data_IF_003461921653
#
_entry.id   IF_003461921653
#
_cell.length_a   1.000
_cell.length_b   1.000
_cell.length_c   1.000
_cell.angle_alpha   90.00
_cell.angle_beta   90.00
_cell.angle_gamma   90.00
#
_symmetry.space_group_name_H-M   'P 1'
#
loop_
_entity.id
_entity.type
_entity.pdbx_description
1 polymer ?
#
# COMPACT_ATOMS: atom_id res chain seq x y z
N UNK A 1 -62.09 -3.06 33.04
CA UNK A 1 -60.58 -3.58 33.16
C UNK A 1 -59.88 -2.94 32.76
N UNK A 2 -58.89 -2.50 33.51
CA UNK A 2 -57.75 -1.74 32.88
C UNK A 2 -56.67 -2.21 33.46
N UNK A 3 -55.76 -3.10 32.41
CA UNK A 3 -54.45 -3.58 32.72
C UNK A 3 -53.20 -2.92 32.52
N UNK A 4 -52.61 -2.91 33.89
CA UNK A 4 -51.90 -2.33 34.26
C UNK A 4 -50.25 -2.53 33.39
N UNK A 5 -49.41 -1.32 33.39
CA UNK A 5 -48.58 -1.23 32.78
C UNK A 5 -46.73 -2.41 32.67
N UNK A 6 -46.10 -3.00 31.79
CA UNK A 6 -45.45 -3.87 31.36
C UNK A 6 -44.02 -2.66 31.00
N UNK A 7 -43.45 -2.81 32.08
CA UNK A 7 -42.23 -1.68 31.82
C UNK A 7 -41.21 -2.59 30.93
N UNK A 8 -41.24 -2.00 29.50
CA UNK A 8 -40.16 -2.02 28.55
C UNK A 8 -38.94 -2.01 29.34
N UNK A 9 -38.18 -3.31 29.04
CA UNK A 9 -36.39 -3.30 29.75
C UNK A 9 -35.77 -2.26 27.98
N UNK A 10 -34.89 -1.38 28.29
CA UNK A 10 -34.20 -0.56 27.00
C UNK A 10 -33.44 -1.46 26.86
N UNK A 11 -33.38 -2.31 26.19
CA UNK A 11 -31.60 -3.28 25.70
C UNK A 11 -30.69 -1.89 24.90
N UNK A 12 -29.99 -2.73 25.66
CA UNK A 12 -28.53 -2.15 25.15
C UNK A 12 -28.44 -1.89 23.27
N UNK A 13 -27.95 -0.97 22.80
CA UNK A 13 -27.57 -0.82 21.49
C UNK A 13 -26.56 -1.60 21.39
N UNK A 14 -26.66 -2.91 20.17
CA UNK A 14 -25.78 -4.27 19.78
C UNK A 14 -24.41 -3.40 19.13
N UNK A 15 -24.84 -2.10 19.25
CA UNK A 15 -23.33 -1.29 18.35
C UNK A 15 -22.18 -1.07 18.96
N UNK A 16 -22.90 -0.58 20.62
CA UNK A 16 -22.05 -0.25 21.48
C UNK A 16 -21.28 -1.48 22.29
N UNK A 17 -21.57 -2.67 22.40
CA UNK A 17 -20.99 -3.84 22.65
C UNK A 17 -19.93 -4.54 21.49
N UNK A 18 -19.82 -4.05 20.42
CA UNK A 18 -19.29 -4.42 19.22
C UNK A 18 -18.14 -3.85 19.40
N UNK A 19 -17.83 -2.41 19.45
CA UNK A 19 -16.73 -1.61 19.49
C UNK A 19 -16.34 -1.26 20.70
N UNK A 20 -16.90 -2.20 21.82
CA UNK A 20 -15.87 -2.06 23.55
C UNK A 20 -14.85 -2.07 24.11
N UNK A 21 -13.74 -2.57 22.49
CA UNK A 21 -11.96 -3.08 22.62
C UNK A 21 -11.36 -2.32 21.61
N UNK A 22 -10.24 -1.83 22.13
CA UNK A 22 -9.05 -1.08 20.76
C UNK A 22 -8.88 -2.26 19.95
N UNK A 23 -8.78 -3.27 19.73
CA UNK A 23 -8.41 -4.01 19.39
C UNK A 23 -9.55 -5.52 18.78
N UNK A 24 -9.31 -6.19 17.56
CA UNK A 24 -10.77 -7.00 17.31
C UNK A 24 -9.73 -8.28 16.57
N UNK A 25 -10.25 -9.49 16.51
CA UNK A 25 -9.74 -10.67 15.97
C UNK A 25 -10.82 -10.90 14.78
N UNK A 26 -11.93 -9.78 14.63
CA UNK A 26 -12.57 -9.52 13.42
C UNK A 26 -13.37 -10.65 13.22
N UNK A 27 -13.64 -11.12 13.81
CA UNK A 27 -14.53 -12.25 14.33
C UNK A 27 -15.99 -12.40 13.55
N UNK A 28 -16.71 -11.41 13.69
CA UNK A 28 -18.16 -11.13 13.22
C UNK A 28 -18.12 -10.17 12.17
N UNK A 29 -18.45 -10.61 11.12
CA UNK A 29 -19.34 -9.38 10.23
C UNK A 29 -19.89 -8.54 10.17
N UNK A 30 -19.63 -7.14 9.93
CA UNK A 30 -20.71 -6.00 10.22
C UNK A 30 -21.65 -6.19 9.23
N UNK A 31 -22.69 -5.75 10.00
CA UNK A 31 -24.29 -6.19 9.67
C UNK A 31 -24.77 -4.57 9.20
N UNK A 32 -24.22 -3.93 9.34
CA UNK A 32 -24.25 -2.50 8.78
C UNK A 32 -24.39 -2.14 6.88
N UNK A 33 -25.48 -1.22 6.41
CA UNK A 33 -25.41 -1.07 4.89
C UNK A 33 -24.84 0.18 5.40
N UNK A 34 -23.79 0.30 4.05
CA UNK A 34 -22.91 1.13 4.08
C UNK A 34 -23.24 1.81 2.58
N UNK A 35 -23.17 3.49 2.31
CA UNK A 35 -23.06 3.71 0.45
C UNK A 35 -21.79 3.39 -0.18
N UNK A 36 -22.22 3.11 -1.35
CA UNK A 36 -20.69 3.01 -2.29
C UNK A 36 -19.47 3.51 -2.14
N UNK A 37 -19.84 4.81 -1.91
CA UNK A 37 -18.87 5.42 -1.85
C UNK A 37 -17.91 5.58 -0.76
N UNK A 38 -18.66 5.06 0.70
CA UNK A 38 -17.70 4.97 2.03
C UNK A 38 -17.14 3.64 1.42
N UNK A 39 -18.04 2.47 1.24
CA UNK A 39 -17.38 0.87 0.68
C UNK A 39 -15.57 1.29 0.12
N UNK A 40 -15.75 2.24 -1.26
CA UNK A 40 -14.58 2.70 -1.86
C UNK A 40 -13.61 2.86 -1.37
N UNK A 41 -13.79 4.25 -0.34
CA UNK A 41 -13.07 5.16 0.59
C UNK A 41 -12.50 4.06 1.59
N UNK A 42 -13.55 3.26 2.16
CA UNK A 42 -12.53 2.33 2.85
C UNK A 42 -11.75 1.16 2.70
N UNK A 43 -11.92 0.56 1.75
CA UNK A 43 -11.13 -0.44 0.99
C UNK A 43 -10.03 0.45 0.94
N UNK A 44 -9.67 1.60 0.02
CA UNK A 44 -8.84 3.05 -0.65
C UNK A 44 -8.02 3.00 0.67
N UNK A 45 -8.72 3.36 2.04
CA UNK A 45 -7.62 3.85 3.11
C UNK A 45 -7.14 2.74 3.67
N UNK A 46 -7.63 1.58 3.69
CA UNK A 46 -7.08 0.48 4.67
C UNK A 46 -6.06 -0.41 4.11
N UNK A 47 -6.04 -0.29 2.20
CA UNK A 47 -5.05 -0.47 1.32
C UNK A 47 -4.30 0.55 1.69
N UNK A 48 -4.27 1.90 1.78
CA UNK A 48 -2.84 2.58 2.18
C UNK A 48 -2.13 2.65 3.48
N UNK A 49 -2.89 2.07 4.46
CA UNK A 49 -2.48 1.55 5.77
C UNK A 49 -1.34 0.18 5.45
N UNK A 50 -2.02 -0.53 5.17
CA UNK A 50 -1.83 -1.98 4.80
C UNK A 50 -0.28 -1.73 3.92
N UNK A 51 -0.26 -0.84 2.93
CA UNK A 51 1.04 -0.55 2.25
C UNK A 51 1.86 0.06 2.87
N UNK A 52 1.63 1.52 3.61
CA UNK A 52 2.89 1.51 4.61
C UNK A 52 2.95 0.41 5.99
N UNK A 53 2.61 -0.48 6.16
CA UNK A 53 2.74 -1.37 7.38
C UNK A 53 4.19 -2.06 6.70
N UNK A 54 3.75 -2.56 5.21
CA UNK A 54 4.87 -3.54 3.97
C UNK A 54 6.04 -2.48 4.31
N UNK A 55 6.19 -1.33 3.59
CA UNK A 55 7.03 -0.15 3.16
C UNK A 55 8.08 0.08 4.45
N UNK A 56 6.77 0.32 5.92
CA UNK A 56 7.87 0.43 7.05
C UNK A 56 8.64 -0.77 7.93
N UNK A 57 7.80 -2.19 7.79
CA UNK A 57 8.48 -3.06 7.90
C UNK A 57 10.05 -3.63 7.14
N UNK A 58 9.88 -2.97 5.82
CA UNK A 58 11.36 -3.11 5.10
C UNK A 58 12.01 -2.32 5.59
N UNK A 59 11.87 -1.23 5.87
CA UNK A 59 12.66 0.04 6.14
C UNK A 59 13.15 -0.16 7.60
N UNK A 60 12.59 -0.51 8.52
CA UNK A 60 12.73 -0.44 9.85
C UNK A 60 12.49 -1.70 10.55
N UNK A 61 12.86 -2.01 11.73
CA UNK A 61 13.02 -3.42 12.49
C UNK A 61 11.70 -2.89 13.43
N UNK A 62 11.13 -3.91 13.34
CA UNK A 62 9.57 -3.80 14.15
C UNK A 62 9.42 -3.80 15.49
N UNK A 63 8.47 -2.70 15.87
CA UNK A 63 8.97 -1.92 17.21
C UNK A 63 10.10 -0.90 17.46
N UNK A 64 10.63 -0.83 16.76
CA UNK A 64 11.41 0.83 16.45
C UNK A 64 10.82 1.74 16.89
N UNK A 65 11.33 3.01 17.39
CA UNK A 65 10.64 4.16 17.67
C UNK A 65 10.32 4.51 16.04
N UNK A 66 10.62 4.83 14.98
CA UNK A 66 11.25 5.06 14.12
C UNK A 66 9.42 4.30 13.13
N UNK A 67 9.63 3.01 13.19
CA UNK A 67 8.23 2.13 13.31
C UNK A 67 7.16 2.37 13.62
N UNK A 68 7.36 2.75 14.88
CA UNK A 68 5.91 3.11 15.33
C UNK A 68 5.32 4.64 15.23
N UNK A 69 6.37 5.54 15.04
CA UNK A 69 6.22 6.68 14.74
C UNK A 69 5.56 7.32 13.34
N UNK A 70 5.91 5.97 12.29
CA UNK A 70 5.28 6.16 11.07
C UNK A 70 4.18 5.53 10.77
N UNK A 71 3.52 4.67 11.57
CA UNK A 71 2.40 3.77 12.19
C UNK A 71 1.20 4.88 12.22
N UNK A 72 1.90 5.36 14.09
CA UNK A 72 1.03 6.57 14.11
C UNK A 72 0.74 7.28 13.10
N UNK A 73 1.33 8.13 12.63
CA UNK A 73 1.15 9.12 11.39
C UNK A 73 0.70 8.91 10.70
N UNK A 74 0.11 7.37 10.11
CA UNK A 74 -0.68 7.14 8.70
C UNK A 74 -1.69 6.74 9.89
N UNK A 75 -2.04 6.28 10.63
CA UNK A 75 -3.33 5.74 10.99
C UNK A 75 -4.15 7.00 11.49
N UNK A 76 -3.07 8.11 12.02
CA UNK A 76 -3.75 9.30 12.41
C UNK A 76 -4.26 9.91 10.98
N UNK A 77 -3.25 9.63 9.92
CA UNK A 77 -3.82 10.86 8.61
C UNK A 77 -4.92 10.13 8.11
N UNK A 78 -5.48 8.83 8.02
CA UNK A 78 -6.47 7.88 7.05
C UNK A 78 -7.72 7.80 8.42
N UNK A 79 -7.50 8.74 9.42
CA UNK A 79 -8.52 7.97 10.49
C UNK A 79 -8.99 6.83 10.60
N UNK A 80 -7.62 5.89 10.91
CA UNK A 80 -7.82 4.87 11.27
C UNK A 80 -7.83 4.65 13.41
N UNK A 81 -7.98 3.82 14.42
CA UNK A 81 -7.68 3.79 15.52
C UNK A 81 -6.12 3.89 15.99
N UNK A 82 -5.83 4.84 16.44
CA UNK A 82 -4.64 4.92 16.80
C UNK A 82 -4.39 4.97 18.83
N UNK A 83 -5.68 4.68 18.99
CA UNK A 83 -5.73 5.26 20.66
C UNK A 83 -7.23 4.67 20.63
N UNK A 84 -7.55 5.04 22.20
CA UNK A 84 -9.32 4.21 22.54
C UNK A 84 -10.10 5.43 21.89
N UNK A 85 -10.26 5.45 20.48
CA UNK A 85 -11.42 6.18 19.75
C UNK A 85 -12.44 4.99 18.95
N UNK A 86 -13.77 4.80 20.11
CA UNK A 86 -14.59 4.26 19.76
C UNK A 86 -15.12 4.47 18.04
N UNK A 87 -15.01 5.42 17.94
CA UNK A 87 -16.01 6.62 16.27
C UNK A 87 -14.93 5.96 14.97
N UNK A 88 -13.97 5.48 15.44
CA UNK A 88 -12.79 5.37 14.34
C UNK A 88 -12.81 3.73 14.14
N UNK A 89 -13.51 2.87 14.90
CA UNK A 89 -13.07 1.43 15.01
C UNK A 89 -14.51 0.75 13.63
N UNK A 90 -15.36 1.29 13.84
CA UNK A 90 -15.90 1.21 12.53
C UNK A 90 -15.33 0.91 11.35
N UNK A 91 -14.62 1.98 11.05
CA UNK A 91 -14.24 1.83 9.61
C UNK A 91 -13.37 0.85 9.77
N UNK A 92 -12.11 0.76 10.79
CA UNK A 92 -11.14 -0.56 11.14
C UNK A 92 -12.34 -1.65 10.67
N UNK A 93 -13.08 -1.66 11.36
CA UNK A 93 -13.69 -3.20 11.14
C UNK A 93 -14.44 -3.54 9.71
N UNK A 94 -15.35 -2.72 9.41
CA UNK A 94 -15.89 -2.62 7.41
C UNK A 94 -14.77 -2.71 6.89
N UNK A 95 -13.72 -1.69 7.13
CA UNK A 95 -12.70 -1.86 5.68
C UNK A 95 -11.68 -3.47 5.43
N UNK A 96 -11.67 -4.18 6.69
CA UNK A 96 -10.96 -5.17 7.08
C UNK A 96 -11.81 -6.06 6.36
N UNK A 97 -12.76 -6.01 6.62
CA UNK A 97 -14.12 -7.33 5.44
C UNK A 97 -14.38 -6.56 4.26
N UNK A 98 -14.35 -5.39 4.07
CA UNK A 98 -14.36 -5.30 2.21
C UNK A 98 -12.89 -5.98 1.98
N UNK A 99 -11.39 -5.64 2.52
CA UNK A 99 -10.07 -6.00 1.45
C UNK A 99 -10.42 -7.53 1.59
N UNK A 100 -10.91 -8.24 2.42
CA UNK A 100 -10.99 -9.84 2.30
C UNK A 100 -11.75 -10.13 1.12
N UNK A 101 -12.64 -9.35 0.55
CA UNK A 101 -13.32 -9.85 -0.89
C UNK A 101 -12.10 -9.46 -1.76
N UNK A 102 -11.29 -8.90 -2.13
CA UNK A 102 -10.07 -8.51 -3.09
C UNK A 102 -9.25 -9.36 -2.75
N UNK A 103 -8.57 -9.44 -1.70
CA UNK A 103 -7.26 -10.35 -0.90
C UNK A 103 -7.53 -11.59 -0.92
N UNK A 104 -8.61 -12.20 -0.92
CA UNK A 104 -9.37 -13.59 -0.92
C UNK A 104 -9.30 -14.54 -2.35
N UNK A 105 -8.87 -14.38 -3.49
CA UNK A 105 -9.46 -14.24 -5.17
C UNK A 105 -7.86 -15.51 -5.35
N UNK A 106 -6.71 -15.12 -4.75
CA UNK A 106 -5.38 -15.77 -5.15
C UNK A 106 -4.67 -15.94 -3.75
N UNK A 107 -3.57 -17.06 -3.99
CA UNK A 107 -3.07 -17.51 -2.57
C UNK A 107 -1.68 -16.73 -2.51
N UNK A 108 -1.35 -15.88 -3.82
CA UNK A 108 -0.46 -14.44 -2.92
C UNK A 108 -0.80 -13.10 -2.35
N UNK A 109 -2.37 -12.93 -2.65
CA UNK A 109 -2.78 -11.73 -2.20
C UNK A 109 -3.36 -12.14 -1.09
N UNK A 110 -3.84 -13.43 -0.58
CA UNK A 110 -3.80 -14.23 1.01
C UNK A 110 -2.71 -13.77 1.71
N UNK A 111 -1.49 -14.42 1.25
CA UNK A 111 -0.15 -14.47 2.03
C UNK A 111 0.25 -12.88 1.87
N UNK A 112 -0.14 -12.16 1.30
CA UNK A 112 0.33 -10.73 1.38
C UNK A 112 -0.44 -10.09 2.74
N UNK A 113 -1.91 -9.95 2.25
CA UNK A 113 -3.15 -9.46 3.03
C UNK A 113 -2.90 -9.64 4.77
N UNK A 114 -2.93 -11.19 4.87
CA UNK A 114 -2.22 -12.24 6.02
C UNK A 114 -1.47 -11.20 6.52
N UNK A 115 -0.19 -11.41 6.00
CA UNK A 115 0.90 -10.72 6.72
C UNK A 115 0.82 -9.91 6.60
N UNK A 116 0.13 -8.46 6.28
CA UNK A 116 0.33 -7.08 6.73
C UNK A 116 -0.80 -6.92 8.21
N UNK A 117 -1.68 -7.39 7.75
CA UNK A 117 -3.05 -7.58 8.90
C UNK A 117 -2.20 -8.59 10.20
N UNK A 118 -1.21 -9.37 10.04
CA UNK A 118 -0.71 -9.78 11.77
C UNK A 118 0.17 -8.47 11.96
N UNK A 119 1.00 -7.97 10.73
CA UNK A 119 1.60 -7.10 11.54
C UNK A 119 1.56 -5.96 12.26
N UNK A 120 -0.16 -5.36 11.11
CA UNK A 120 -0.70 -4.08 12.33
C UNK A 120 -1.13 -4.70 13.41
N UNK A 121 -1.64 -5.44 13.46
CA UNK A 121 -2.75 -6.52 14.78
C UNK A 121 -1.12 -6.34 15.99
N UNK A 122 0.62 -6.88 15.49
CA UNK A 122 0.97 -6.93 16.51
C UNK A 122 1.55 -5.80 16.71
N UNK A 123 1.92 -4.15 16.31
CA UNK A 123 1.95 -3.11 16.61
C UNK A 123 0.90 -3.02 17.48
N UNK A 124 -0.74 -2.81 17.28
CA UNK A 124 -1.83 -2.68 17.88
C UNK A 124 -1.61 -3.58 19.31
N UNK A 125 -1.23 -4.62 19.44
CA UNK A 125 -1.43 -5.57 20.59
C UNK A 125 -0.13 -4.95 21.30
N UNK A 126 0.79 -4.77 20.59
CA UNK A 126 1.78 -4.10 21.69
C UNK A 126 1.54 -3.08 22.63
N UNK A 127 0.85 -2.05 21.79
CA UNK A 127 0.18 -1.12 22.16
C UNK A 127 -0.83 -1.10 23.52
N UNK A 128 -0.93 -2.06 24.00
CA UNK A 128 -1.96 -2.35 24.83
C UNK A 128 -1.45 -2.33 26.30
N UNK A 129 -2.16 -1.55 27.19
CA UNK A 129 -1.33 -1.94 28.55
C UNK A 129 -1.86 -3.59 29.21
N UNK A 130 -1.09 -3.98 30.06
CA UNK A 130 -1.72 -5.14 30.74
C UNK A 130 -2.67 -6.05 30.91
N UNK A 131 -3.70 -4.35 31.47
CA UNK A 131 -4.77 -4.76 31.70
C UNK A 131 -5.72 -5.06 30.25
N UNK A 132 -5.49 -4.59 29.65
CA UNK A 132 -5.80 -4.29 28.09
C UNK A 132 -6.04 -5.81 27.59
N UNK A 133 -4.66 -6.20 27.21
CA UNK A 133 -4.32 -7.80 26.77
C UNK A 133 -5.14 -8.41 28.07
N UNK A 134 -5.11 -8.73 29.18
CA UNK A 134 -5.72 -9.54 30.06
C UNK A 134 -7.09 -9.85 29.33
N UNK A 135 -7.86 -8.65 29.19
CA UNK A 135 -8.96 -8.59 29.29
C UNK A 135 -9.83 -8.84 27.66
N UNK A 136 -8.42 -8.46 26.81
CA UNK A 136 -8.35 -9.48 25.46
C UNK A 136 -8.51 -10.84 25.21
N UNK A 137 -7.43 -11.12 25.90
CA UNK A 137 -7.24 -12.94 25.90
C UNK A 137 -8.80 -13.69 26.53
N UNK A 138 -9.07 -13.21 27.59
CA UNK A 138 -10.05 -13.57 28.40
C UNK A 138 -11.44 -13.46 27.43
N UNK A 139 -11.84 -12.44 26.52
CA UNK A 139 -12.88 -12.03 26.05
C UNK A 139 -12.95 -12.32 24.65
N UNK A 140 -11.66 -13.38 24.30
CA UNK A 140 -11.83 -14.41 22.91
C UNK A 140 -11.76 -15.55 23.31
N UNK A 141 -11.55 -16.36 24.76
CA UNK A 141 -11.90 -17.27 24.94
C UNK A 141 -10.62 -18.07 24.97
N UNK A 142 -9.47 -17.23 25.42
CA UNK A 142 -7.91 -17.50 25.03
C UNK A 142 -8.33 -17.55 26.89
N UNK A 143 -7.75 -18.26 27.83
CA UNK A 143 -7.75 -18.44 29.24
C UNK A 143 -6.41 -18.66 29.31
N UNK A 144 -5.79 -17.89 29.32
CA UNK A 144 -4.27 -18.06 29.96
C UNK A 144 -4.14 -17.48 30.95
N UNK A 145 -3.78 -18.27 31.91
CA UNK A 145 -3.88 -17.51 33.37
C UNK A 145 -2.14 -17.76 33.63
N UNK A 146 -2.12 -17.10 34.61
CA UNK A 146 -0.65 -16.46 35.19
C UNK A 146 -0.36 -18.03 35.96
N UNK A 147 0.61 -18.67 36.13
CA UNK A 147 1.21 -19.52 37.34
C UNK A 147 1.36 -18.59 38.80
N UNK A 148 1.00 -19.38 39.88
CA UNK A 148 0.86 -19.08 41.16
C UNK A 148 1.99 -19.28 41.45
N UNK A 149 2.82 -18.66 42.73
CA UNK A 149 4.37 -18.16 43.08
C UNK A 149 4.65 -19.68 43.44
N UNK A 150 4.01 -20.53 43.95
CA UNK A 150 4.50 -21.84 44.31
C UNK A 150 4.88 -22.51 43.16
N UNK A 151 3.78 -22.62 42.05
CA UNK A 151 4.06 -23.68 41.22
C UNK A 151 5.41 -23.23 39.92
N UNK A 152 5.55 -21.62 40.15
CA UNK A 152 6.62 -21.40 39.36
C UNK A 152 8.00 -21.80 40.50
N UNK A 153 7.32 -21.38 41.72
CA UNK A 153 9.34 -21.94 42.22
C UNK A 153 9.16 -23.05 42.02
N UNK A 154 8.47 -24.24 42.43
CA UNK A 154 8.39 -25.98 41.72
C UNK A 154 8.86 -26.28 40.55
N UNK A 155 8.45 -25.29 39.48
CA UNK A 155 9.03 -25.36 37.89
C UNK A 155 9.84 -25.06 37.91
N UNK A 156 10.71 -23.88 38.03
CA UNK A 156 12.04 -22.94 38.30
C UNK A 156 13.39 -23.35 36.72
N UNK A 157 13.88 -24.53 37.88
CA UNK A 157 14.92 -25.18 36.84
C UNK A 157 13.81 -25.95 36.08
N UNK A 158 13.35 -26.50 35.35
CA UNK A 158 12.53 -26.66 33.91
C UNK A 158 12.13 -25.63 32.84
N UNK A 159 11.78 -24.76 33.96
CA UNK A 159 11.40 -23.30 32.82
C UNK A 159 12.94 -22.99 32.48
N UNK A 160 13.72 -22.32 33.16
CA UNK A 160 15.02 -22.39 32.82
C UNK A 160 15.63 -23.33 31.59
N UNK A 161 15.22 -24.39 31.80
CA UNK A 161 16.26 -25.56 30.92
C UNK A 161 15.20 -25.27 29.80
N UNK A 162 14.51 -25.03 29.73
CA UNK A 162 13.54 -25.35 27.97
C UNK A 162 12.89 -23.64 27.35
N UNK A 163 13.33 -22.58 28.04
CA UNK A 163 13.34 -21.45 27.92
C UNK A 163 14.41 -21.40 27.22
N UNK A 164 14.35 -20.86 25.73
CA UNK A 164 15.87 -20.03 25.15
C UNK A 164 15.70 -18.23 25.92
N UNK A 165 17.04 -17.93 26.32
CA UNK A 165 16.99 -16.63 26.48
C UNK A 165 16.34 -16.43 27.63
N UNK A 166 15.84 -17.23 28.86
CA UNK A 166 15.22 -16.48 30.07
C UNK A 166 16.96 -17.25 31.00
N UNK A 167 16.94 -16.50 31.69
CA UNK A 167 18.11 -16.78 32.99
C UNK A 167 17.70 -16.73 33.84
N UNK A 168 18.05 -17.55 34.80
CA UNK A 168 17.58 -17.64 36.68
C UNK A 168 16.63 -16.52 37.08
N UNK A 169 17.37 -15.40 36.61
CA UNK A 169 17.11 -13.73 37.61
C UNK A 169 15.79 -13.43 36.99
N UNK A 170 15.76 -13.73 35.25
CA UNK A 170 14.27 -13.28 34.51
C UNK A 170 13.27 -14.56 34.97
N UNK A 171 13.56 -16.07 35.42
CA UNK A 171 12.17 -16.56 36.09
C UNK A 171 11.77 -15.75 36.59
N UNK A 172 12.27 -15.51 38.06
CA UNK A 172 11.55 -14.78 38.82
C UNK A 172 10.71 -13.68 39.07
N UNK A 173 11.65 -12.71 37.80
CA UNK A 173 10.88 -11.57 37.46
C UNK A 173 9.84 -11.84 36.87
N UNK A 174 9.63 -12.64 35.93
CA UNK A 174 8.89 -12.30 34.83
C UNK A 174 7.78 -13.33 35.13
N UNK A 175 6.72 -12.84 34.98
CA UNK A 175 5.30 -13.72 34.47
C UNK A 175 5.49 -15.09 33.53
N UNK A 176 4.63 -15.42 33.80
CA UNK A 176 4.79 -16.98 33.45
C UNK A 176 2.85 -17.53 33.13
N UNK A 177 2.75 -17.60 31.67
CA UNK A 177 1.61 -18.14 31.59
C UNK A 177 1.39 -19.63 31.61
N UNK A 178 0.13 -19.99 31.88
CA UNK A 178 0.10 -21.87 31.57
C UNK A 178 -1.04 -21.59 30.66
N UNK A 179 -0.58 -22.09 29.25
CA UNK A 179 -1.51 -22.52 28.27
C UNK A 179 -1.78 -23.71 27.80
N UNK A 180 -2.67 -24.11 26.90
CA UNK A 180 -3.00 -25.55 26.48
C UNK A 180 -2.04 -25.42 24.79
N UNK A 181 -1.09 -26.91 24.95
CA UNK A 181 -0.46 -26.58 24.35
C UNK A 181 -0.85 -27.32 22.91
N UNK A 182 -2.01 -26.75 22.63
CA UNK A 182 -2.25 -26.50 21.22
C UNK A 182 -2.44 -25.55 20.76
N UNK A 183 -2.46 -24.38 21.43
CA UNK A 183 -2.59 -23.23 21.19
C UNK A 183 -0.96 -22.53 20.85
N UNK A 184 -0.01 -23.67 21.35
CA UNK A 184 1.55 -23.28 21.26
C UNK A 184 2.40 -24.22 20.76
N UNK A 185 1.94 -24.60 19.39
CA UNK A 185 2.39 -25.62 19.04
C UNK A 185 4.11 -25.43 18.24
N UNK A 186 3.93 -24.33 17.50
CA UNK A 186 5.34 -23.44 16.76
C UNK A 186 6.53 -23.98 18.12
N UNK A 187 5.77 -23.64 19.41
CA UNK A 187 7.06 -22.97 20.74
C UNK A 187 7.41 -25.09 20.95
N UNK A 188 6.15 -25.55 21.11
CA UNK A 188 6.32 -26.88 21.65
C UNK A 188 7.38 -27.80 20.16
N UNK A 189 7.22 -27.61 18.87
CA UNK A 189 7.34 -28.45 17.84
C UNK A 189 9.37 -28.11 18.09
N UNK A 190 9.51 -26.92 18.27
CA UNK A 190 10.57 -26.30 18.59
C UNK A 190 11.77 -26.34 20.20
N UNK A 191 10.86 -27.13 21.09
CA UNK A 191 11.11 -27.51 22.09
C UNK A 191 11.56 -26.16 22.94
N UNK A 192 10.88 -25.03 23.36
CA UNK A 192 11.49 -23.63 23.72
C UNK A 192 10.52 -23.50 24.42
N UNK A 193 9.42 -24.08 25.04
CA UNK A 193 8.69 -24.11 26.39
C UNK A 193 8.58 -25.25 27.00
N UNK A 194 8.30 -25.56 28.47
CA UNK A 194 8.12 -26.69 29.06
C UNK A 194 6.52 -27.04 28.94
N UNK A 195 6.57 -28.60 28.47
CA UNK A 195 5.24 -29.04 28.33
C UNK A 195 4.99 -30.32 29.63
N UNK A 196 3.89 -29.78 30.22
CA UNK A 196 3.82 -30.71 31.46
C UNK A 196 2.13 -31.08 30.91
N UNK A 197 1.49 -31.77 31.47
CA UNK A 197 0.26 -32.75 31.40
C UNK A 197 -0.59 -31.72 30.80
N UNK A 198 -0.35 -31.93 29.37
CA UNK A 198 -0.97 -31.28 28.37
C UNK A 198 -1.35 -29.61 28.34
N UNK A 199 -0.33 -29.04 29.02
CA UNK A 199 -0.15 -27.34 29.05
C UNK A 199 1.16 -27.35 28.76
N UNK A 200 1.74 -26.25 28.11
CA UNK A 200 3.09 -25.50 28.25
C UNK A 200 3.14 -24.75 28.77
N UNK A 201 4.30 -23.73 29.39
CA UNK A 201 4.24 -22.18 30.55
C UNK A 201 5.82 -21.60 29.38
N UNK A 202 4.67 -20.88 29.25
CA UNK A 202 5.01 -19.46 28.62
C UNK A 202 5.64 -18.48 28.88
N UNK A 203 6.73 -17.77 28.99
CA UNK A 203 6.97 -16.27 29.47
C UNK A 203 5.81 -15.28 29.00
N UNK A 204 6.20 -14.38 29.46
CA UNK A 204 5.00 -13.00 29.28
C UNK A 204 5.17 -12.74 27.51
N UNK A 205 6.55 -12.44 27.51
CA UNK A 205 7.24 -12.19 26.31
C UNK A 205 6.28 -13.11 24.84
N UNK A 206 6.26 -14.53 25.07
CA UNK A 206 5.78 -15.39 24.13
C UNK A 206 4.10 -15.26 23.80
N UNK A 207 3.54 -14.50 24.63
CA UNK A 207 1.78 -14.46 24.33
C UNK A 207 1.35 -13.97 22.97
N UNK A 208 2.31 -12.26 22.92
CA UNK A 208 2.37 -12.05 21.87
C UNK A 208 2.47 -12.65 20.25
N UNK A 209 3.34 -13.76 20.36
CA UNK A 209 3.38 -14.95 19.53
C UNK A 209 2.31 -15.44 19.19
N UNK A 210 1.77 -16.13 20.32
CA UNK A 210 0.55 -17.12 20.41
C UNK A 210 -0.21 -16.57 19.94
N UNK A 211 -0.76 -14.92 20.45
CA UNK A 211 -2.21 -14.13 19.96
C UNK A 211 -2.20 -14.05 18.28
N UNK A 212 -0.86 -13.57 18.18
CA UNK A 212 -0.75 -13.17 16.42
C UNK A 212 -0.95 -14.63 15.62
N UNK A 213 -0.52 -15.62 15.98
CA UNK A 213 -0.41 -16.84 15.41
C UNK A 213 -1.79 -17.57 15.27
N UNK A 214 -2.73 -17.49 16.53
CA UNK A 214 -4.35 -17.36 16.48
C UNK A 214 -4.93 -16.74 15.68
N UNK A 215 -5.13 -15.49 15.90
CA UNK A 215 -5.16 -14.26 14.36
C UNK A 215 -5.16 -14.96 13.66
N UNK A 216 -3.49 -15.22 12.80
CA UNK A 216 -3.06 -15.21 11.77
C UNK A 216 -3.76 -16.73 10.82
N UNK A 217 -4.41 -17.90 12.03
CA UNK A 217 -4.99 -18.92 11.83
C UNK A 217 -6.41 -18.96 11.88
N UNK A 218 -7.27 -18.28 12.19
CA UNK A 218 -9.03 -17.50 11.94
C UNK A 218 -8.62 -16.73 10.57
N UNK A 219 -7.81 -16.01 10.31
CA UNK A 219 -8.01 -14.83 9.10
C UNK A 219 -7.80 -16.08 8.06
N UNK A 220 -6.83 -16.90 7.81
CA UNK A 220 -6.58 -17.83 6.66
C UNK A 220 -7.82 -18.66 6.87
N UNK A 221 -8.61 -19.28 7.71
CA UNK A 221 -9.27 -19.96 7.42
C UNK A 221 -10.80 -19.30 6.80
N UNK A 222 -10.87 -17.41 7.47
CA UNK A 222 -12.05 -16.86 7.23
C UNK A 222 -11.87 -16.35 5.45
N UNK A 223 -10.43 -16.29 4.92
CA UNK A 223 -10.06 -15.83 3.37
C UNK A 223 -10.62 -16.91 3.26
N UNK A 224 -10.19 -18.02 3.06
CA UNK A 224 -10.51 -19.50 2.48
C UNK A 224 -11.89 -19.70 2.19
N UNK A 225 -12.79 -19.03 3.47
CA UNK A 225 -14.55 -19.10 3.54
C UNK A 225 -14.97 -18.10 2.55
N UNK A 226 -14.44 -16.64 2.58
CA UNK A 226 -14.66 -15.48 1.44
C UNK A 226 -14.47 -16.12 0.04
N UNK A 227 -13.30 -16.69 0.32
CA UNK A 227 -13.19 -17.40 -1.60
C UNK A 227 -14.31 -18.06 -2.04
N UNK A 228 -14.44 -19.17 -1.50
CA UNK A 228 -15.40 -20.43 -1.54
C UNK A 228 -17.09 -19.57 -2.08
N UNK A 229 -17.43 -18.15 -1.70
CA UNK A 229 -18.56 -17.37 -1.52
C UNK A 229 -18.34 -16.30 -2.36
N UNK A 230 -17.58 -16.15 -3.30
CA UNK A 230 -17.05 -15.06 -3.93
C UNK A 230 -17.91 -15.04 -5.54
N UNK A 231 -18.15 -16.45 -6.19
CA UNK A 231 -19.13 -16.48 -7.13
C UNK A 231 -20.07 -15.52 -7.28
N UNK A 232 -20.77 -15.64 -5.76
CA UNK A 232 -21.99 -14.49 -5.64
C UNK A 232 -22.06 -13.54 -5.24
N UNK A 233 -20.40 -13.00 -5.63
CA UNK A 233 -20.37 -11.26 -5.36
C UNK A 233 -19.86 -10.62 -6.80
N UNK A 234 -19.71 -11.88 -7.79
CA UNK A 234 -19.30 -11.36 -8.56
C UNK A 234 -20.07 -11.21 -9.37
N UNK A 235 -21.70 -11.60 -9.38
CA UNK A 235 -22.30 -11.23 -10.11
C UNK A 235 -23.03 -9.95 -9.69
N UNK A 236 -22.51 -9.38 -8.97
CA UNK A 236 -22.85 -7.74 -8.69
C UNK A 236 -21.72 -6.65 -9.49
N UNK A 237 -22.18 -6.13 -10.75
CA UNK A 237 -21.63 -5.31 -11.49
C UNK A 237 -20.85 -4.33 -10.80
N UNK A 238 -21.59 -3.66 -9.78
CA UNK A 238 -20.95 -2.63 -8.78
C UNK A 238 -19.35 -3.10 -7.92
N UNK A 239 -19.47 -4.18 -7.59
CA UNK A 239 -18.16 -4.79 -6.68
C UNK A 239 -17.28 -5.00 -7.51
N UNK A 240 -17.08 -6.04 -8.83
CA UNK A 240 -16.38 -6.55 -9.86
C UNK A 240 -15.33 -5.56 -9.89
N UNK A 241 -15.57 -4.39 -10.88
CA UNK A 241 -14.09 -3.18 -10.68
C UNK A 241 -13.50 -2.81 -9.79
N UNK A 242 -14.30 -2.65 -8.80
CA UNK A 242 -13.32 -2.19 -7.23
C UNK A 242 -12.48 -3.38 -6.63
N UNK A 243 -13.49 -4.64 -7.13
CA UNK A 243 -12.43 -5.50 -5.99
C UNK A 243 -11.19 -5.87 -7.08
N UNK A 244 -11.12 -5.99 -9.04
CA UNK A 244 -10.06 -6.06 -9.45
C UNK A 244 -9.42 -5.05 -9.42
N UNK A 245 -9.87 -3.72 -9.20
CA UNK A 245 -8.57 -2.75 -9.11
C UNK A 245 -8.00 -2.46 -8.08
N UNK A 246 -8.58 -3.14 -6.45
CA UNK A 246 -7.79 -3.07 -5.44
C UNK A 246 -6.52 -4.08 -5.48
N UNK A 247 -6.36 -4.89 -6.03
CA UNK A 247 -5.01 -5.89 -5.87
C UNK A 247 -3.90 -5.00 -6.71
N UNK A 248 -4.61 -4.56 -8.19
CA UNK A 248 -3.34 -3.81 -8.68
C UNK A 248 -3.77 -2.48 -8.64
N UNK A 249 -4.38 -2.04 -7.99
CA UNK A 249 -4.60 -0.48 -7.68
C UNK A 249 -3.39 0.13 -7.17
N UNK A 250 -2.58 1.15 -8.07
CA UNK A 250 -1.98 2.10 -7.75
C UNK A 250 -2.66 3.34 -6.64
N UNK A 251 -1.84 3.27 -5.18
CA UNK A 251 -2.67 3.73 -4.15
C UNK A 251 -2.18 4.93 -3.57
N UNK A 252 -1.21 5.37 -4.99
CA UNK A 252 -0.26 7.20 -4.49
C UNK A 252 -1.18 8.07 -5.17
N UNK A 253 -0.10 9.18 -4.95
CA UNK A 253 -0.85 10.56 -5.77
C UNK A 253 -1.46 10.12 -7.10
N UNK A 254 -2.37 11.00 -7.66
CA UNK A 254 -2.70 10.69 -9.26
C UNK A 254 -1.86 12.11 -9.97
N UNK A 255 -0.95 12.13 -10.70
CA UNK A 255 -0.03 12.53 -11.56
C UNK A 255 -0.66 13.15 -12.89
N UNK A 256 -2.15 12.79 -13.17
CA UNK A 256 -2.75 13.19 -14.27
C UNK A 256 -3.07 14.63 -14.43
N UNK A 257 -3.57 15.01 -13.18
CA UNK A 257 -4.09 16.16 -12.90
C UNK A 257 -3.27 17.38 -12.30
N UNK A 258 -1.49 17.45 -11.99
CA UNK A 258 -0.72 18.42 -11.68
C UNK A 258 -0.50 19.49 -12.77
N UNK A 259 -1.93 20.14 -12.48
CA UNK A 259 -1.80 21.66 -13.08
C UNK A 259 -0.32 22.25 -12.19
N UNK A 260 0.66 22.69 -13.04
CA UNK A 260 1.71 23.75 -12.32
C UNK A 260 2.57 22.80 -10.95
N UNK A 261 3.18 22.12 -11.28
CA UNK A 261 4.45 21.76 -10.46
C UNK A 261 5.43 21.94 -11.72
N UNK A 262 6.07 23.18 -11.49
CA UNK A 262 7.26 23.72 -12.46
C UNK A 262 7.19 23.79 -13.48
N UNK A 263 7.32 24.99 -14.40
CA UNK A 263 7.45 24.76 -15.86
C UNK A 263 8.74 24.09 -15.65
N UNK A 264 8.75 23.07 -16.77
CA UNK A 264 10.49 22.36 -16.83
C UNK A 264 10.19 23.03 -18.53
N UNK A 265 11.66 23.59 -18.64
CA UNK A 265 11.80 24.23 -20.06
C UNK A 265 12.55 22.95 -20.78
N UNK A 266 12.99 23.08 -21.74
CA UNK A 266 13.26 22.23 -22.96
C UNK A 266 14.44 22.06 -22.68
N UNK A 267 15.30 22.97 -22.19
CA UNK A 267 16.60 22.97 -22.33
C UNK A 267 17.51 22.29 -20.68
N UNK A 268 16.81 22.17 -19.75
CA UNK A 268 16.74 21.62 -18.80
C UNK A 268 16.27 20.19 -18.54
N UNK A 269 15.76 19.22 -20.04
CA UNK A 269 15.11 18.22 -19.60
C UNK A 269 16.85 17.11 -19.68
N UNK A 270 17.74 17.61 -20.40
CA UNK A 270 18.71 16.64 -20.27
C UNK A 270 19.71 17.20 -18.51
N UNK A 271 19.86 18.22 -18.16
CA UNK A 271 20.59 18.04 -17.00
C UNK A 271 19.93 17.06 -15.68
N UNK A 272 18.06 17.00 -15.70
CA UNK A 272 17.46 16.63 -15.20
C UNK A 272 17.26 14.89 -15.13
N UNK A 273 17.55 14.91 -16.44
CA UNK A 273 17.63 13.35 -17.07
C UNK A 273 19.05 12.79 -16.09
N UNK A 274 20.28 13.47 -15.88
CA UNK A 274 21.40 12.60 -15.04
C UNK A 274 21.00 12.79 -13.36
N UNK A 275 20.10 13.72 -13.22
CA UNK A 275 20.35 14.29 -11.90
C UNK A 275 18.95 13.84 -10.65
N UNK A 276 17.59 13.63 -11.57
CA UNK A 276 16.64 13.44 -11.17
C UNK A 276 15.25 12.49 -11.82
N UNK A 277 15.88 11.82 -12.67
CA UNK A 277 15.21 10.98 -13.36
C UNK A 277 15.38 9.54 -12.97
N UNK A 278 14.05 8.94 -12.52
CA UNK A 278 14.22 7.17 -12.13
C UNK A 278 15.29 6.05 -13.46
N UNK A 279 16.04 5.32 -12.92
CA UNK A 279 16.78 4.89 -13.35
C UNK A 279 16.13 4.47 -15.03
N UNK A 280 14.63 3.97 -15.34
CA UNK A 280 13.38 3.82 -15.97
C UNK A 280 13.51 4.60 -17.45
N UNK A 281 13.60 6.37 -16.88
CA UNK A 281 13.20 7.49 -17.57
C UNK A 281 14.68 7.71 -17.46
N UNK A 282 15.44 7.80 -17.24
CA UNK A 282 17.06 7.97 -17.98
C UNK A 282 17.36 7.28 -18.91
N UNK A 283 17.69 5.76 -18.94
CA UNK A 283 17.24 4.75 -19.74
C UNK A 283 16.63 5.12 -20.92
N UNK A 284 15.47 5.54 -21.11
CA UNK A 284 14.89 5.86 -22.07
C UNK A 284 15.24 6.94 -22.67
N UNK A 285 15.72 8.00 -21.73
CA UNK A 285 16.24 9.37 -22.27
C UNK A 285 17.64 9.16 -23.43
N UNK A 286 18.70 8.28 -22.67
CA UNK A 286 19.53 7.98 -23.04
C UNK A 286 19.39 7.43 -24.54
N UNK A 287 18.67 6.42 -24.50
CA UNK A 287 18.54 5.82 -25.57
C UNK A 287 17.71 6.40 -26.61
N UNK A 288 17.07 7.87 -26.49
CA UNK A 288 16.27 8.68 -27.18
C UNK A 288 17.89 9.11 -27.84
N UNK A 289 18.50 9.83 -26.92
CA UNK A 289 19.58 10.59 -27.66
C UNK A 289 20.51 10.56 -28.54
N UNK A 290 20.68 9.05 -28.24
CA UNK A 290 21.77 7.94 -28.98
C UNK A 290 20.74 7.45 -29.99
N UNK A 291 19.78 7.02 -30.35
CA UNK A 291 19.14 6.49 -31.26
C UNK A 291 18.47 7.42 -32.25
N UNK A 292 17.94 8.34 -31.84
CA UNK A 292 17.11 9.51 -32.39
C UNK A 292 15.93 9.42 -32.30
N UNK A 293 15.38 7.98 -32.24
CA UNK A 293 14.01 7.50 -31.84
C UNK A 293 13.78 6.42 -30.47
N UNK A 294 12.43 6.50 -30.65
CA UNK A 294 11.74 5.21 -29.99
C UNK A 294 10.59 4.57 -30.15
N UNK A 295 11.20 3.30 -29.96
CA UNK A 295 9.40 2.02 -30.38
C UNK A 295 8.39 2.88 -29.15
N UNK A 296 7.28 2.46 -29.70
CA UNK A 296 6.42 2.55 -29.42
C UNK A 296 5.75 2.96 -27.82
N UNK A 297 6.22 1.24 -27.15
CA UNK A 297 6.01 1.66 -25.72
C UNK A 297 7.03 2.56 -25.43
N UNK A 298 8.07 3.15 -25.68
CA UNK A 298 8.91 4.01 -25.32
C UNK A 298 8.78 5.05 -25.40
N UNK A 299 8.09 5.58 -26.25
CA UNK A 299 7.54 7.00 -26.99
C UNK A 299 6.27 6.87 -25.47
N UNK A 300 5.35 6.08 -25.34
CA UNK A 300 4.26 6.07 -24.43
C UNK A 300 4.74 6.56 -22.97
N UNK A 301 5.52 5.16 -22.57
CA UNK A 301 6.54 5.27 -21.28
C UNK A 301 6.85 6.88 -21.03
N UNK A 302 7.73 7.27 -21.53
CA UNK A 302 8.52 8.64 -22.02
C UNK A 302 8.07 9.91 -22.05
N UNK A 303 6.95 9.46 -22.73
CA UNK A 303 6.18 10.96 -22.96
C UNK A 303 5.54 11.40 -22.22
N UNK A 304 4.56 10.39 -21.80
CA UNK A 304 3.76 10.32 -20.18
C UNK A 304 4.30 11.03 -19.27
N UNK A 305 5.62 10.14 -18.90
CA UNK A 305 6.45 10.89 -17.58
C UNK A 305 6.73 12.36 -17.85
N UNK A 306 7.49 12.99 -19.26
CA UNK A 306 7.27 14.38 -19.40
C UNK A 306 5.72 15.11 -19.65
N UNK A 307 5.49 14.44 -19.86
CA UNK A 307 3.87 15.41 -19.48
C UNK A 307 3.46 15.27 -17.97
N UNK A 308 3.70 14.51 -17.63
CA UNK A 308 3.68 14.33 -15.81
C UNK A 308 4.62 14.95 -15.21
N UNK A 309 5.69 15.76 -15.67
CA UNK A 309 6.79 16.18 -14.66
C UNK A 309 6.66 18.01 -15.31
N UNK A 310 5.64 18.19 -15.93
CA UNK A 310 5.32 19.81 -16.65
C UNK A 310 5.31 20.08 -18.13
N UNK A 311 5.74 19.25 -18.76
CA UNK A 311 6.14 19.74 -20.21
C UNK A 311 4.52 19.58 -20.87
N UNK A 312 4.69 21.08 -21.69
CA UNK A 312 3.35 21.69 -22.27
C UNK A 312 3.37 20.31 -23.55
N UNK A 313 2.04 20.40 -24.30
CA UNK A 313 2.58 19.91 -25.75
C UNK A 313 3.35 20.45 -26.49
N UNK A 314 3.23 21.17 -27.01
CA UNK A 314 4.06 22.20 -27.31
C UNK A 314 5.23 22.17 -27.57
N UNK A 315 5.73 22.29 -26.23
CA UNK A 315 7.39 21.87 -25.80
C UNK A 315 7.78 20.37 -26.13
N UNK A 316 6.89 19.31 -26.17
CA UNK A 316 6.46 17.75 -26.28
C UNK A 316 6.64 17.73 -27.63
N UNK A 317 5.55 18.14 -28.75
CA UNK A 317 6.08 18.40 -30.01
C UNK A 317 7.36 18.83 -30.69
N UNK A 318 7.97 19.90 -30.07
CA UNK A 318 9.03 20.86 -30.55
C UNK A 318 10.36 19.46 -29.83
N UNK A 319 9.76 18.96 -28.86
CA UNK A 319 11.04 17.71 -28.17
C UNK A 319 11.16 16.73 -29.09
N UNK A 320 10.64 16.09 -29.14
CA UNK A 320 10.06 14.83 -30.49
C UNK A 320 10.30 15.26 -31.35
N UNK A 321 9.92 16.16 -32.06
CA UNK A 321 10.38 16.54 -33.62
C UNK A 321 11.89 16.92 -33.87
N UNK A 322 12.21 17.94 -32.79
CA UNK A 322 13.82 18.35 -33.14
C UNK A 322 14.93 16.84 -32.81
N UNK A 323 14.50 16.44 -31.96
CA UNK A 323 14.93 14.90 -31.79
C UNK A 323 15.42 13.72 -32.49
N UNK A 324 13.89 13.34 -33.51
CA UNK A 324 13.58 12.31 -34.46
C UNK A 324 14.02 12.88 -35.68
N UNK A 325 14.36 14.22 -36.32
CA UNK A 325 14.91 15.09 -37.29
C UNK A 325 16.09 14.80 -37.29
N UNK A 326 17.02 14.90 -35.91
CA UNK A 326 18.41 14.63 -36.56
C UNK A 326 18.82 12.66 -36.54
N UNK A 327 17.85 12.02 -36.64
CA UNK A 327 17.51 10.54 -36.47
C UNK A 327 17.24 10.39 -38.38
N UNK A 328 16.35 9.33 -38.56
CA UNK A 328 15.95 8.66 -40.18
C UNK A 328 14.66 9.62 -40.48
N UNK A 329 14.14 10.41 -39.57
CA UNK A 329 12.67 10.56 -39.57
C UNK A 329 12.82 12.03 -40.15
N UNK A 330 12.10 12.56 -41.75
CA UNK A 330 12.40 14.16 -42.03
C UNK A 330 10.67 14.34 -41.16
N UNK A 331 10.68 15.72 -41.79
CA UNK A 331 9.64 16.68 -41.13
C UNK A 331 8.26 16.50 -40.87
N UNK A 332 8.32 15.97 -42.78
CA UNK A 332 6.52 15.77 -43.16
C UNK A 332 6.43 14.36 -42.39
N UNK A 333 7.76 13.26 -42.61
CA UNK A 333 6.83 11.80 -41.74
C UNK A 333 6.52 12.23 -39.93
N UNK A 334 7.04 12.83 -39.54
CA UNK A 334 7.02 13.08 -38.11
C UNK A 334 5.37 13.71 -38.10
N UNK A 335 5.42 14.72 -38.67
CA UNK A 335 3.83 15.70 -38.28
C UNK A 335 2.90 14.35 -39.03
N UNK A 336 3.09 13.85 -40.23
CA UNK A 336 2.17 12.80 -40.41
C UNK A 336 1.73 11.61 -39.14
N UNK A 337 2.77 10.67 -39.19
CA UNK A 337 2.94 9.49 -38.10
C UNK A 337 3.47 9.78 -36.94
N UNK A 338 3.71 10.74 -36.38
CA UNK A 338 4.09 10.61 -34.73
C UNK A 338 3.41 11.61 -33.77
N UNK A 339 3.39 13.44 -34.35
CA UNK A 339 2.77 14.36 -33.84
C UNK A 339 0.73 14.08 -33.28
N UNK A 340 0.27 13.39 -33.90
CA UNK A 340 -0.75 12.51 -33.54
C UNK A 340 -1.00 11.52 -32.25
N UNK A 341 0.11 10.92 -32.18
CA UNK A 341 0.12 9.99 -31.22
C UNK A 341 0.36 10.73 -29.67
N UNK A 342 1.63 12.25 -30.10
CA UNK A 342 1.79 13.20 -29.07
C UNK A 342 0.89 13.73 -28.14
N UNK A 343 0.38 14.52 -29.83
CA UNK A 343 -1.70 15.32 -28.91
C UNK A 343 -2.72 14.32 -28.39
N UNK A 344 -2.97 13.11 -28.81
CA UNK A 344 -3.25 12.04 -28.00
C UNK A 344 -3.08 11.32 -26.69
N UNK A 345 -2.03 11.44 -26.18
CA UNK A 345 -1.25 11.56 -25.21
C UNK A 345 -1.57 12.93 -24.10
N UNK A 346 -1.57 13.85 -24.72
CA UNK A 346 -2.04 14.62 -23.92
C UNK A 346 -3.96 15.50 -23.82
N UNK A 347 -4.34 14.10 -24.82
CA UNK A 347 -5.91 14.21 -24.56
C UNK A 347 -6.52 15.52 -25.51
N UNK A 348 -5.65 15.66 -26.63
CA UNK A 348 -6.48 16.68 -27.49
C UNK A 348 -6.81 16.41 -28.53
N UNK A 349 -6.62 14.86 -29.24
CA UNK A 349 -7.49 14.35 -30.10
C UNK A 349 -7.93 13.08 -30.02
N UNK A 350 -8.61 12.23 -30.43
CA UNK A 350 -9.58 11.17 -30.57
C UNK A 350 -10.73 11.62 -29.00
N UNK A 351 -10.97 10.80 -28.55
CA UNK A 351 -12.24 10.86 -27.30
C UNK A 351 -11.97 11.83 -26.19
N UNK A 352 -10.91 12.78 -26.61
CA UNK A 352 -10.07 13.32 -25.34
C UNK A 352 -9.84 12.75 -24.16
N UNK A 353 -9.58 11.64 -24.01
CA UNK A 353 -9.15 10.60 -22.76
C UNK A 353 -7.80 11.30 -22.25
N UNK A 354 -7.49 11.55 -21.39
CA UNK A 354 -6.34 12.61 -20.28
C UNK A 354 -5.54 11.08 -19.75
N UNK A 355 -4.62 10.72 -20.74
CA UNK A 355 -3.60 9.41 -20.49
C UNK A 355 -3.12 10.13 -19.31
N UNK A 356 -3.03 9.14 -18.26
CA UNK A 356 -2.25 8.87 -17.36
C UNK A 356 -0.56 8.49 -16.34
N UNK A 357 0.17 9.09 -16.20
CA UNK A 357 1.74 8.89 -16.46
C UNK A 357 1.29 7.37 -15.76
N UNK A 358 2.46 6.57 -16.27
CA UNK A 358 2.39 5.30 -15.82
C UNK A 358 3.14 5.14 -14.59
N UNK A 359 2.73 4.36 -13.39
CA UNK A 359 2.95 4.27 -12.28
C UNK A 359 4.17 2.74 -12.02
N UNK A 360 4.62 2.59 -11.12
CA UNK A 360 5.88 1.69 -11.44
C UNK A 360 5.15 0.17 -11.76
N UNK A 361 3.99 -0.32 -11.11
CA UNK A 361 3.36 -1.51 -11.24
C UNK A 361 3.08 -1.62 -13.46
N UNK A 362 2.31 -0.38 -13.38
CA UNK A 362 2.17 -0.51 -14.87
C UNK A 362 3.45 -0.95 -16.13
N UNK A 363 4.36 -0.32 -15.70
CA UNK A 363 5.95 -0.33 -16.10
C UNK A 363 6.65 -1.69 -15.93
N UNK A 364 5.89 -2.46 -14.94
CA UNK A 364 6.38 -3.84 -14.37
C UNK A 364 5.88 -4.97 -14.89
N UNK A 365 5.00 -4.58 -15.20
CA UNK A 365 4.08 -5.63 -15.12
C UNK A 365 3.09 -5.65 -16.34
N UNK A 366 3.13 -4.48 -17.35
CA UNK A 366 1.85 -4.72 -18.11
C UNK A 366 2.40 -5.00 -19.32
N UNK A 367 3.94 -4.30 -20.11
CA UNK A 367 4.39 -4.66 -21.27
C UNK A 367 6.05 -4.54 -21.03
N UNK A 368 5.77 -6.21 -21.03
CA UNK A 368 7.79 -6.27 -20.95
C UNK A 368 8.23 -5.89 -22.30
N UNK A 369 9.27 -5.18 -22.02
CA UNK A 369 10.58 -4.69 -23.09
C UNK A 369 11.37 -6.29 -23.94
N UNK A 370 11.32 -5.97 -25.10
CA UNK A 370 11.95 -7.26 -26.26
C UNK A 370 13.34 -6.13 -26.40
N UNK A 371 13.72 -7.41 -28.03
CA UNK A 371 15.05 -7.05 -28.19
C UNK A 371 14.67 -5.19 -29.19
N UNK A 372 15.50 -4.72 -28.78
CA UNK A 372 15.25 -2.64 -29.33
C UNK A 372 14.61 -2.16 -28.62
N UNK A 373 14.01 -2.68 -27.26
CA UNK A 373 13.03 -1.63 -26.89
C UNK A 373 13.55 -1.48 -25.52
N UNK A 374 13.39 -0.28 -24.85
CA UNK A 374 14.73 0.76 -23.93
C UNK A 374 13.16 1.07 -22.69
N UNK A 375 12.23 0.31 -22.82
CA UNK A 375 11.13 0.67 -21.67
C UNK A 375 10.89 -0.44 -20.74
N UNK A 376 10.21 0.02 -20.17
CA UNK A 376 9.90 -1.42 -18.44
C UNK A 376 11.29 -0.78 -17.51
N UNK A 377 11.04 -1.49 -16.43
CA UNK A 377 12.01 -1.34 -15.68
C UNK A 377 13.10 -1.96 -15.28
N UNK A 378 14.49 -0.92 -15.23
CA UNK A 378 15.87 -1.50 -15.08
C UNK A 378 15.96 -2.63 -14.11
N UNK A 379 15.27 -2.69 -12.87
CA UNK A 379 15.50 -3.62 -11.34
C UNK A 379 14.78 -4.81 -11.87
N UNK A 380 13.34 -5.13 -13.07
CA UNK A 380 12.95 -5.94 -13.08
C UNK A 380 13.16 -6.57 -14.11
N UNK A 381 13.58 -5.40 -15.47
CA UNK A 381 13.49 -6.24 -16.93
C UNK A 381 15.14 -6.64 -17.06
N UNK A 382 16.15 -5.69 -16.28
CA UNK A 382 17.29 -5.65 -17.33
C UNK A 382 18.00 -6.94 -16.81
N UNK A 383 19.05 -7.80 -17.22
CA UNK A 383 20.47 -8.45 -16.60
C UNK A 383 20.48 -7.91 -15.78
N UNK A 384 20.86 -9.18 -14.35
CA UNK A 384 21.77 -8.18 -13.21
C UNK A 384 23.14 -7.96 -13.46
N UNK A 385 23.96 -8.22 -14.38
CA UNK A 385 25.33 -8.12 -14.67
C UNK A 385 25.00 -6.61 -15.01
N UNK A 386 24.21 -6.62 -16.43
CA UNK A 386 24.10 -5.49 -16.94
C UNK A 386 23.44 -4.21 -16.28
N UNK A 387 22.84 -4.92 -15.11
CA UNK A 387 22.06 -3.89 -14.13
C UNK A 387 23.11 -3.20 -13.37
N UNK A 388 24.05 -3.99 -12.66
CA UNK A 388 25.25 -3.76 -11.80
C UNK A 388 26.21 -3.05 -12.79
N UNK A 389 26.62 -2.90 -13.83
CA UNK A 389 27.69 -2.08 -14.77
C UNK A 389 26.70 -1.13 -14.84
N UNK A 390 25.51 -0.77 -15.17
CA UNK A 390 24.71 0.22 -15.40
C UNK A 390 25.09 0.95 -13.89
N UNK A 391 24.57 0.77 -13.15
CA UNK A 391 24.58 1.47 -11.55
C UNK A 391 26.36 1.55 -10.97
N UNK A 392 27.14 1.21 -11.31
CA UNK A 392 28.73 1.10 -11.97
C UNK A 392 29.05 2.84 -12.52
N UNK A 393 28.67 2.85 -13.35
CA UNK A 393 28.71 3.70 -14.46
C UNK A 393 27.79 5.15 -14.13
N UNK A 394 26.62 4.77 -13.16
CA UNK A 394 26.19 6.21 -12.37
C UNK A 394 26.90 6.49 -11.38
N UNK A 395 27.97 5.69 -11.10
CA UNK A 395 28.49 6.16 -9.70
C UNK A 395 28.22 5.51 -8.34
N UNK A 396 27.11 4.62 -8.29
CA UNK A 396 26.40 3.93 -7.06
C UNK A 396 27.52 3.36 -6.32
N UNK A 397 27.79 3.50 -4.79
CA UNK A 397 28.99 3.04 -4.17
C UNK A 397 28.49 1.38 -4.61
N UNK A 398 29.78 0.77 -4.48
CA UNK A 398 29.77 -0.68 -4.56
C UNK A 398 28.69 -1.01 -3.29
N UNK A 399 28.43 -0.49 -1.99
CA UNK A 399 28.02 -0.96 -0.69
C UNK A 399 26.33 -0.75 -1.04
N UNK A 400 25.53 0.86 -1.85
CA UNK A 400 24.66 1.07 -2.11
C UNK A 400 24.15 -0.25 -3.02
N UNK A 401 25.04 -0.62 -4.06
CA UNK A 401 24.36 -1.77 -5.57
C UNK A 401 24.11 -3.07 -4.99
N UNK A 402 24.80 -3.26 -3.67
CA UNK A 402 24.62 -4.67 -2.49
C UNK A 402 23.77 -4.43 -1.94
N UNK A 403 23.05 -3.17 -2.15
CA UNK A 403 21.80 -2.91 -1.20
C UNK A 403 20.74 -2.76 -1.63
N UNK A 404 20.72 -2.42 -3.11
CA UNK A 404 19.72 -2.24 -3.72
C UNK A 404 18.43 -3.02 -4.02
N UNK A 405 18.29 -4.38 -3.41
CA UNK A 405 17.38 -5.03 -3.11
C UNK A 405 16.28 -4.43 -1.58
N UNK A 406 15.37 -3.84 -1.54
CA UNK A 406 14.37 -3.34 -0.40
C UNK A 406 14.67 -2.05 0.27
N UNK A 407 14.72 -0.84 -0.13
CA UNK A 407 14.54 0.37 0.09
C UNK A 407 13.95 1.39 -0.59
N UNK A 408 12.85 1.92 -1.00
CA UNK A 408 12.59 3.05 -1.20
C UNK A 408 10.70 2.90 -1.57
N UNK A 409 10.00 3.69 -0.62
CA UNK A 409 8.78 3.46 -0.59
C UNK A 409 7.73 4.28 -1.98
N UNK A 410 8.68 4.86 -2.96
CA UNK A 410 8.53 5.04 -4.34
C UNK A 410 8.00 4.29 -5.38
N UNK A 411 6.27 4.84 -5.47
CA UNK A 411 5.74 3.64 -6.47
C UNK A 411 5.33 4.04 -8.01
N UNK A 412 5.93 5.42 -7.76
CA UNK A 412 6.05 6.34 -9.53
C UNK A 412 6.76 6.86 -9.74
N UNK A 413 7.33 6.71 -11.16
CA UNK A 413 8.22 7.66 -11.57
C UNK A 413 8.36 8.94 -11.51
N UNK A 414 6.92 9.78 -11.32
CA UNK A 414 6.54 11.24 -11.11
C UNK A 414 7.44 11.38 -9.79
N UNK A 415 6.59 10.21 -8.80
CA UNK A 415 6.87 11.02 -7.83
C UNK A 415 8.66 10.70 -7.09
N UNK A 416 9.22 9.97 -7.88
CA UNK A 416 10.87 10.07 -7.96
C UNK A 416 11.26 11.21 -7.96
N UNK A 417 10.75 11.80 -9.20
CA UNK A 417 11.10 13.21 -10.04
C UNK A 417 11.13 14.67 -8.80
N UNK A 418 9.78 14.05 -8.11
CA UNK A 418 9.10 15.49 -7.31
C UNK A 418 10.24 15.31 -6.09
N UNK A 419 10.62 14.28 -5.46
CA UNK A 419 11.36 13.75 -4.43
C UNK A 419 12.55 14.63 -4.45
N UNK A 420 13.35 13.92 -5.70
CA UNK A 420 14.13 14.60 -5.85
C UNK A 420 14.55 15.60 -6.32
N UNK A 421 13.62 16.72 -6.85
CA UNK A 421 13.60 18.00 -6.99
C UNK A 421 13.66 18.80 -5.96
N UNK A 422 12.74 17.84 -4.63
CA UNK A 422 12.72 18.55 -3.18
C UNK A 422 14.36 18.71 -2.47
N UNK A 423 15.05 17.40 -2.84
CA UNK A 423 16.63 17.39 -2.80
C UNK A 423 17.21 18.13 -2.71
N UNK A 424 16.86 18.75 -4.66
CA UNK A 424 18.30 19.27 -4.73
C UNK A 424 18.05 21.19 -4.77
N UNK A 425 16.76 21.13 -4.52
CA UNK A 425 16.49 22.25 -4.43
C UNK A 425 15.84 23.17 -3.29
N UNK A 426 16.86 22.47 -2.08
CA UNK A 426 16.93 23.38 -0.79
C UNK A 426 15.94 23.73 -0.28
N UNK A 427 14.69 22.94 -0.06
CA UNK A 427 13.63 23.30 0.79
C UNK A 427 12.74 24.36 1.23
N UNK A 428 13.38 25.06 0.41
CA UNK A 428 12.80 26.66 0.67
C UNK A 428 11.27 27.52 0.20
N UNK A 429 11.38 26.88 -1.29
CA UNK A 429 10.58 27.53 -1.65
C UNK A 429 9.02 27.18 -2.14
N UNK A 430 9.20 25.70 -1.99
CA UNK A 430 8.31 24.82 -2.24
C UNK A 430 7.23 24.56 -0.91
N UNK A 431 8.19 25.03 -0.08
CA UNK A 431 6.97 24.98 1.61
C UNK A 431 6.08 26.17 1.66
N UNK A 432 6.37 27.53 0.90
CA UNK A 432 5.20 28.53 1.07
C UNK A 432 4.23 27.93 0.24
N UNK A 433 4.20 27.61 -1.23
CA UNK A 433 3.27 26.66 -1.83
C UNK A 433 2.60 25.86 -2.06
N UNK A 434 3.25 24.89 -0.89
CA UNK A 434 2.05 24.37 -0.70
C UNK A 434 1.56 23.77 1.13
N UNK A 435 1.62 24.90 1.98
CA UNK A 435 1.13 26.18 2.41
C UNK A 435 -0.18 26.83 2.17
N UNK A 436 0.23 27.60 1.15
CA UNK A 436 -0.72 27.87 0.65
C UNK A 436 -1.65 27.44 -0.19
N UNK A 437 -1.49 26.43 -1.15
CA UNK A 437 -2.65 25.31 -1.35
C UNK A 437 -2.87 24.34 -0.59
N UNK A 438 -2.93 24.37 0.63
CA UNK A 438 -3.62 23.87 1.77
C UNK A 438 -4.34 24.56 2.37
N UNK A 439 -4.05 26.15 2.52
CA UNK A 439 -4.58 27.39 3.07
C UNK A 439 -5.56 27.27 2.55
N UNK A 440 -5.77 27.46 1.25
CA UNK A 440 -6.51 27.85 -0.24
C UNK A 440 -7.81 26.45 -0.33
N UNK A 441 -7.36 25.01 -0.20
CA UNK A 441 -8.38 24.35 -0.02
C UNK A 441 -9.16 23.93 1.26
N UNK A 442 -8.72 24.59 2.54
CA UNK A 442 -9.04 24.44 4.13
C UNK A 442 -10.07 25.53 3.27
N UNK A 443 -10.28 26.77 2.83
CA UNK A 443 -10.69 28.32 2.77
C UNK A 443 -11.86 27.56 1.72
N UNK A 444 -11.78 26.85 0.47
CA UNK A 444 -12.45 26.69 -0.26
C UNK A 444 -13.84 25.25 0.31
N UNK A 445 -13.28 25.12 1.37
CA UNK A 445 -14.16 23.51 1.48
C UNK A 445 -15.34 24.52 2.15
N UNK A 446 -14.97 25.05 3.32
CA UNK A 446 -16.09 26.23 3.87
C UNK A 446 -16.83 26.91 3.27
N UNK A 447 -16.65 27.62 2.13
CA UNK A 447 -17.95 27.93 0.81
C UNK A 447 -18.32 27.21 0.33
N UNK A 448 -18.09 26.24 -0.26
CA UNK A 448 -19.13 24.77 -1.09
C UNK A 448 -19.82 24.45 -0.29
N UNK A 449 -20.47 24.54 1.41
CA UNK A 449 -21.14 24.15 2.01
C UNK A 449 -22.90 25.34 1.46
N UNK A 450 -22.75 25.58 0.75
CA UNK A 450 -23.96 26.83 -0.16
C UNK A 450 -23.75 26.64 -1.29
N UNK A 451 -24.33 26.11 -2.01
CA UNK A 451 -24.88 25.89 -3.70
C UNK A 451 -25.10 24.71 -4.28
N UNK A 452 -26.37 24.28 -4.30
CA UNK A 452 -26.68 23.38 -5.12
C UNK A 452 -26.32 23.34 -6.59
N UNK A 453 -25.41 22.44 -7.29
CA UNK A 453 -24.95 22.36 -8.78
C UNK A 453 -25.11 20.50 -8.91
N UNK A 454 -26.13 20.07 -10.06
CA UNK A 454 -25.67 18.64 -10.48
C UNK A 454 -24.07 18.64 -11.65
N UNK A 455 -23.79 17.37 -11.11
CA UNK A 455 -22.57 17.08 -12.24
C UNK A 455 -22.73 15.52 -12.59
N UNK A 456 -21.85 15.82 -14.25
CA UNK A 456 -22.43 14.71 -15.00
C UNK A 456 -21.93 13.42 -14.21
N UNK A 457 -22.61 12.08 -14.61
CA UNK A 457 -21.87 11.17 -14.80
C UNK A 457 -20.75 10.42 -15.56
N UNK A 458 -19.81 10.01 -15.34
CA UNK A 458 -18.98 9.21 -16.50
C UNK A 458 -18.16 8.39 -15.46
N UNK A 459 -18.82 6.98 -15.44
CA UNK A 459 -18.31 5.97 -15.01
C UNK A 459 -16.36 5.44 -15.55
N UNK A 460 -16.43 4.25 -15.50
CA UNK A 460 -14.61 3.65 -16.28
C UNK A 460 -14.84 2.75 -17.44
N UNK A 461 -14.03 3.68 -18.25
CA UNK A 461 -13.95 2.67 -19.46
C UNK A 461 -12.84 3.01 -19.96
N UNK A 462 -11.65 3.13 -18.80
CA UNK A 462 -10.27 2.99 -19.00
C UNK A 462 -9.18 2.14 -18.91
N UNK A 463 -9.63 0.87 -19.05
CA UNK A 463 -9.18 -0.56 -18.83
C UNK A 463 -9.21 -1.29 -20.67
N UNK A 464 -10.32 -1.23 -20.90
CA UNK A 464 -10.38 -2.09 -21.92
C UNK A 464 -10.55 -0.85 -23.55
N UNK A 465 -10.20 0.53 -23.15
CA UNK A 465 -9.58 1.58 -24.00
C UNK A 465 -8.39 1.62 -24.30
N UNK A 466 -7.19 0.57 -23.34
CA UNK A 466 -6.06 0.75 -23.66
C UNK A 466 -5.59 -0.51 -24.95
N UNK A 467 -6.52 -1.73 -25.16
CA UNK A 467 -6.38 -2.76 -26.24
C UNK A 467 -7.27 -2.32 -27.84
N UNK A 468 -7.89 -1.33 -27.51
CA UNK A 468 -7.97 -0.25 -28.62
C UNK A 468 -6.63 0.54 -29.38
N UNK A 469 -5.72 0.63 -28.33
CA UNK A 469 -4.40 1.55 -28.61
C UNK A 469 -3.76 0.75 -29.74
N UNK A 470 -3.46 -0.60 -28.92
CA UNK A 470 -2.42 -1.88 -29.84
C UNK A 470 -3.11 -2.05 -31.34
N UNK A 471 -4.50 -2.15 -31.53
CA UNK A 471 -5.06 -2.54 -32.67
C UNK A 471 -5.56 -1.23 -33.97
N UNK A 472 -5.09 -0.03 -33.74
CA UNK A 472 -5.15 1.15 -34.16
C UNK A 472 -3.77 1.35 -35.50
N UNK A 473 -2.45 0.62 -34.43
CA UNK A 473 -1.34 1.34 -34.97
C UNK A 473 -0.15 -0.31 -34.90
N UNK A 474 -0.97 -1.41 -35.37
CA UNK A 474 -0.08 -2.37 -35.70
C UNK A 474 0.51 -1.83 -37.04
N UNK A 475 1.98 -1.05 -36.75
CA UNK A 475 2.71 -0.94 -38.41
C UNK A 475 2.83 -2.20 -38.87
N UNK A 476 2.84 -1.97 -40.44
CA UNK A 476 3.19 -2.98 -41.10
C UNK A 476 4.75 -3.32 -41.10
#
# INVERSE_FOLDING_TARGET
MQFSERRKRVGSRPQAELYGQPLQFYGQPPLENISLTEFETFAVDRLKLLKTVENVGVSYLKGSPQYVKKLVAESKNLNFPYRLEPDKRRKDHISHFILRLAYCQTEDLRRWFIQQEVDLFRYRFNDLSPKQKLEFLHRNNLQYDTIGIEEKKALKDKLLNSSPGVSGITVEDQDFYKVPFQDALDLVRTRKVYLKAGYVYIPHQEIVTIVLNDFRTRLSKALALTARSLPAVHSDERLQPLLNHLSHAYVGQDYSIQKNVGKISLEQIDSLSGKSYPLCMRHLHQALRENHHLRHGGRMQYGLFLKGIGLSLEQALQFWRSEFIRGKVDADKFDKAYAYSIRHMFGKEGKRTDYTPYNCMKVILSNPPSQGDYHGCPFRHSDPELLKQKLQFYKVSPSGINQVDTTFSLNHPNQYFLESQKVFGGGRDLKREMDATQKAKENSVVKASNVKQELPTNGPENVAEMEDLDSIFQEP
#
